data_IF_860183628047
#
_entry.id   IF_860183628047
#
_cell.length_a   1.000
_cell.length_b   1.000
_cell.length_c   1.000
_cell.angle_alpha   90.00
_cell.angle_beta   90.00
_cell.angle_gamma   90.00
#
_symmetry.space_group_name_H-M   'P 1'
#
loop_
_entity.id
_entity.type
_entity.pdbx_description
1 polymer ?
#
# COMPACT_ATOMS: atom_id res chain seq x y z
N UNK A 1 2.94 23.21 4.23
CA UNK A 1 2.40 23.24 5.35
C UNK A 1 2.30 25.18 5.25
N UNK A 2 3.18 26.29 4.39
CA UNK A 2 2.97 26.95 4.60
C UNK A 2 1.45 28.21 3.43
N UNK A 3 1.31 26.84 2.20
CA UNK A 3 0.03 26.81 1.71
C UNK A 3 -0.87 27.14 2.13
N UNK A 4 -1.03 25.93 2.89
CA UNK A 4 -2.05 26.13 4.09
C UNK A 4 -2.77 27.09 5.08
N UNK A 5 -1.13 27.84 5.36
CA UNK A 5 -1.48 29.04 6.35
C UNK A 5 -1.80 30.13 5.18
N UNK A 6 -1.15 30.22 4.10
CA UNK A 6 -1.64 31.52 3.09
C UNK A 6 -3.19 31.31 2.56
N UNK A 7 -3.59 29.53 2.62
CA UNK A 7 -5.20 29.44 2.22
C UNK A 7 -5.50 29.87 3.47
N UNK A 8 -5.72 29.71 4.06
CA UNK A 8 -6.40 29.97 5.67
C UNK A 8 -6.28 31.77 5.90
N UNK A 9 -5.29 32.13 5.62
CA UNK A 9 -5.39 33.68 6.16
C UNK A 9 -6.42 34.11 4.81
N UNK A 10 -5.98 33.77 3.65
CA UNK A 10 -6.55 34.55 2.51
C UNK A 10 -8.20 33.99 2.37
N UNK A 11 -8.89 33.19 3.17
CA UNK A 11 -9.62 32.29 2.63
C UNK A 11 -10.54 33.45 4.61
N UNK A 12 -9.91 33.93 4.88
CA UNK A 12 -10.41 34.40 6.50
C UNK A 12 -10.77 35.64 5.87
N UNK A 13 -10.10 36.40 5.14
CA UNK A 13 -10.12 37.81 4.75
C UNK A 13 -11.11 37.97 3.46
N UNK A 14 -11.34 36.94 2.93
CA UNK A 14 -12.16 37.01 1.48
C UNK A 14 -13.49 36.65 2.20
N UNK A 15 -13.60 35.66 3.18
CA UNK A 15 -15.05 35.65 3.19
C UNK A 15 -15.63 35.79 4.86
N UNK A 16 -14.51 36.61 5.35
CA UNK A 16 -14.53 37.51 6.73
C UNK A 16 -14.74 36.60 7.70
N UNK A 17 -14.41 35.51 7.72
CA UNK A 17 -14.74 34.49 8.70
C UNK A 17 -13.95 34.16 9.76
N UNK A 18 -13.35 35.77 10.41
CA UNK A 18 -12.20 36.11 11.17
C UNK A 18 -12.77 34.85 12.87
N UNK A 19 -14.54 35.20 13.33
CA UNK A 19 -15.09 34.75 14.37
C UNK A 19 -15.04 33.05 13.84
N UNK A 20 -14.90 32.56 12.78
CA UNK A 20 -15.02 31.16 13.06
C UNK A 20 -14.14 30.01 12.66
N UNK A 21 -13.86 29.48 13.93
CA UNK A 21 -12.39 28.92 14.20
C UNK A 21 -12.10 27.51 13.18
N UNK A 22 -11.21 27.54 12.26
CA UNK A 22 -10.55 26.57 11.67
C UNK A 22 -10.97 25.12 12.52
N UNK A 23 -11.11 23.99 12.14
CA UNK A 23 -10.26 22.78 12.34
C UNK A 23 -9.82 22.03 10.90
N UNK A 24 -8.93 21.36 11.38
CA UNK A 24 -8.36 20.69 10.29
C UNK A 24 -8.42 19.30 10.06
N UNK A 25 -8.71 18.63 9.05
CA UNK A 25 -8.98 17.22 9.15
C UNK A 25 -8.01 16.58 7.63
N UNK A 26 -7.70 15.35 8.17
CA UNK A 26 -6.72 14.45 7.25
C UNK A 26 -6.54 13.20 7.87
N UNK A 27 -6.46 12.35 6.54
CA UNK A 27 -6.19 10.96 6.47
C UNK A 27 -4.99 10.70 5.86
N UNK A 28 -4.05 9.68 6.19
CA UNK A 28 -2.75 8.67 5.74
C UNK A 28 -1.68 9.87 5.84
N UNK A 29 -1.03 10.72 5.21
CA UNK A 29 -0.25 11.32 4.84
C UNK A 29 -0.92 13.23 5.37
N UNK A 30 -2.05 13.26 4.61
CA UNK A 30 -2.83 14.44 4.92
C UNK A 30 -3.17 14.56 6.44
N UNK A 31 -3.34 13.59 7.23
CA UNK A 31 -3.26 13.02 8.49
C UNK A 31 -1.97 13.79 9.51
N UNK A 32 -1.05 13.60 8.71
CA UNK A 32 0.96 13.89 9.04
C UNK A 32 0.43 15.39 8.48
N UNK A 33 0.12 15.71 8.02
CA UNK A 33 -0.45 17.24 7.24
C UNK A 33 -0.45 18.39 8.65
N UNK A 34 -1.90 17.61 8.87
CA UNK A 34 -2.69 17.93 9.81
C UNK A 34 -2.69 18.21 10.97
N UNK A 35 -1.91 17.00 11.33
CA UNK A 35 -0.85 17.60 12.71
C UNK A 35 0.09 18.32 12.61
N UNK A 36 0.81 18.17 11.57
CA UNK A 36 2.03 19.24 11.76
C UNK A 36 1.63 20.98 11.43
N UNK A 37 0.43 21.14 10.41
CA UNK A 37 -0.33 22.39 10.47
C UNK A 37 -0.49 22.75 12.03
N UNK A 38 -1.00 22.36 12.57
CA UNK A 38 -1.23 22.95 13.61
C UNK A 38 -0.60 23.15 14.71
N UNK A 39 0.82 22.28 14.46
CA UNK A 39 1.99 22.21 15.36
C UNK A 39 2.99 24.03 14.99
N UNK A 40 2.79 23.89 13.58
CA UNK A 40 3.97 24.64 13.10
C UNK A 40 3.22 26.47 12.59
N UNK A 41 1.52 26.12 12.58
CA UNK A 41 0.62 27.48 12.91
C UNK A 41 -0.41 27.78 13.65
N UNK A 42 0.08 27.54 15.11
CA UNK A 42 -1.14 27.11 16.21
C UNK A 42 -1.93 28.03 16.44
N UNK A 43 -2.37 29.34 15.97
CA UNK A 43 -3.43 30.24 16.02
C UNK A 43 -4.24 30.19 14.57
N UNK A 44 -3.56 29.01 13.83
CA UNK A 44 -4.85 29.18 12.45
C UNK A 44 -5.27 28.31 12.77
N UNK A 45 -5.80 27.55 13.28
CA UNK A 45 -6.30 26.49 13.71
C UNK A 45 -6.77 26.14 15.50
N UNK A 46 -7.67 26.19 15.29
CA UNK A 46 -8.90 25.53 17.32
C UNK A 46 -8.10 23.92 17.44
N UNK A 47 -8.06 23.22 16.20
CA UNK A 47 -7.56 21.70 16.70
C UNK A 47 -7.16 21.04 14.95
N UNK A 48 -7.20 19.98 14.96
CA UNK A 48 -7.04 18.95 13.90
C UNK A 48 -7.02 17.40 14.33
N UNK A 49 -7.58 16.68 13.10
CA UNK A 49 -7.87 15.16 13.54
C UNK A 49 -6.65 14.74 12.30
N UNK A 50 -6.01 14.43 13.18
CA UNK A 50 -5.14 13.33 12.56
C UNK A 50 -5.44 11.68 12.40
N UNK A 51 -6.43 11.24 11.14
CA UNK A 51 -6.81 9.78 11.40
C UNK A 51 -6.30 8.79 10.56
N UNK A 52 -5.20 7.98 11.42
CA UNK A 52 -4.10 7.18 10.84
C UNK A 52 -3.10 7.56 10.08
N UNK A 53 -2.59 9.31 10.92
CA UNK A 53 -1.40 9.68 10.34
C UNK A 53 -0.23 9.48 10.67
N UNK A 54 0.72 9.24 9.73
CA UNK A 54 2.07 9.02 9.75
C UNK A 54 3.17 9.81 10.11
N UNK A 55 2.76 10.58 11.41
CA UNK A 55 2.95 11.91 12.03
C UNK A 55 4.55 11.94 12.29
N UNK A 56 5.20 10.64 12.42
CA UNK A 56 6.83 10.11 12.70
C UNK A 56 6.81 9.86 10.97
N UNK A 57 7.75 10.46 10.62
CA UNK A 57 8.87 9.57 8.84
C UNK A 57 9.75 8.93 9.79
N UNK A 58 9.22 7.83 9.54
CA UNK A 58 10.58 6.72 9.67
C UNK A 58 10.65 5.99 8.41
N UNK A 59 12.25 5.92 7.76
CA UNK A 59 12.48 6.14 6.61
C UNK A 59 12.35 3.97 5.90
N UNK A 60 13.42 3.62 6.88
CA UNK A 60 13.18 1.91 7.42
C UNK A 60 11.92 1.73 8.10
N UNK A 61 10.83 1.44 7.87
CA UNK A 61 9.94 1.15 8.96
C UNK A 61 9.12 -0.18 8.96
N UNK A 62 10.32 -1.43 9.13
CA UNK A 62 10.31 -2.85 9.27
C UNK A 62 9.03 -3.21 9.95
N UNK A 63 8.50 -2.17 11.28
CA UNK A 63 7.34 -2.30 12.29
C UNK A 63 5.88 -2.03 11.11
N UNK A 64 5.67 -1.59 10.46
CA UNK A 64 4.53 -1.43 9.22
C UNK A 64 4.26 -3.55 8.69
N UNK A 65 5.04 -3.87 8.37
CA UNK A 65 5.22 -5.59 7.64
C UNK A 65 4.75 -6.75 8.93
N UNK A 66 5.28 -5.90 10.01
CA UNK A 66 5.52 -7.10 11.36
C UNK A 66 4.04 -6.71 11.62
N UNK A 67 3.36 -5.59 11.61
CA UNK A 67 1.66 -5.21 12.37
C UNK A 67 0.99 -5.78 10.98
N UNK A 68 1.24 -6.27 9.80
CA UNK A 68 0.18 -6.31 8.86
C UNK A 68 0.23 -8.12 8.99
N UNK A 69 1.61 -8.38 9.06
CA UNK A 69 2.08 -10.13 9.33
C UNK A 69 1.48 -10.54 10.44
N UNK A 70 1.36 -9.74 11.24
CA UNK A 70 0.59 -10.54 13.00
C UNK A 70 -0.71 -10.81 13.07
N UNK A 71 -1.22 -9.08 11.81
CA UNK A 71 -2.64 -9.10 11.85
C UNK A 71 -3.36 -10.07 11.01
N UNK A 72 -3.06 -10.41 10.06
CA UNK A 72 -3.65 -11.14 9.00
C UNK A 72 -3.85 -12.78 9.57
N UNK A 73 -2.74 -13.29 10.70
CA UNK A 73 -2.77 -14.23 10.85
C UNK A 73 -1.71 -15.49 10.65
N UNK A 74 -1.81 -16.70 11.80
CA UNK A 74 -0.85 -17.46 11.47
C UNK A 74 -0.53 -18.39 10.03
N UNK A 75 -1.51 -19.24 9.47
CA UNK A 75 -1.98 -20.16 8.71
C UNK A 75 -1.79 -18.81 7.41
N UNK A 76 -2.57 -18.09 7.19
CA UNK A 76 -2.38 -17.38 5.84
C UNK A 76 -1.33 -16.56 5.95
N UNK A 77 -0.50 -16.17 6.76
CA UNK A 77 1.02 -15.79 7.18
C UNK A 77 1.79 -16.66 6.40
N UNK A 78 2.17 -17.82 6.79
CA UNK A 78 3.12 -18.79 6.45
C UNK A 78 2.72 -19.35 4.90
N UNK A 79 1.62 -19.23 4.26
CA UNK A 79 1.35 -19.75 3.14
C UNK A 79 1.61 -18.24 2.25
N UNK A 80 1.52 -16.95 2.74
CA UNK A 80 2.27 -15.57 1.92
C UNK A 80 3.67 -15.86 1.56
N UNK A 81 4.19 -16.53 3.07
CA UNK A 81 5.88 -16.71 3.10
C UNK A 81 6.44 -17.63 2.00
N UNK A 82 5.49 -18.78 2.05
CA UNK A 82 5.49 -19.88 0.79
C UNK A 82 5.60 -19.67 -0.55
N UNK A 83 4.70 -18.64 -0.86
CA UNK A 83 3.78 -17.80 -2.17
C UNK A 83 5.68 -17.27 -2.15
N UNK A 84 6.09 -16.19 -2.03
CA UNK A 84 7.11 -15.12 -1.59
C UNK A 84 8.38 -15.90 -2.27
N UNK A 85 8.45 -17.10 -1.29
CA UNK A 85 9.50 -18.04 -1.85
C UNK A 85 9.67 -18.49 -2.81
N UNK A 86 8.40 -19.21 -3.45
CA UNK A 86 8.28 -19.30 -5.03
C UNK A 86 8.96 -18.62 -5.85
N UNK A 87 7.84 -17.25 -5.49
CA UNK A 87 8.40 -16.31 -6.83
C UNK A 87 9.81 -16.00 -6.58
N UNK A 88 10.28 -15.97 -5.58
CA UNK A 88 12.02 -15.36 -5.30
C UNK A 88 12.81 -16.79 -5.96
N UNK A 89 12.47 -18.08 -6.32
CA UNK A 89 13.06 -19.23 -6.64
C UNK A 89 13.03 -18.99 -8.55
N UNK A 90 11.64 -18.77 -8.66
CA UNK A 90 10.95 -18.66 -10.29
C UNK A 90 11.53 -17.28 -10.97
N UNK A 91 11.54 -16.33 -9.92
CA UNK A 91 12.41 -15.00 -10.63
C UNK A 91 14.10 -15.05 -10.89
N UNK A 92 14.24 -16.49 -10.69
CA UNK A 92 16.16 -16.29 -10.73
C UNK A 92 16.86 -16.95 -12.13
N UNK A 93 15.93 -17.22 -12.90
CA UNK A 93 16.04 -17.20 -14.46
C UNK A 93 15.54 -16.55 -15.02
N UNK A 94 15.99 -16.43 -16.28
CA UNK A 94 15.05 -15.38 -17.46
C UNK A 94 14.02 -15.62 -18.14
N UNK A 95 13.86 -17.09 -18.28
CA UNK A 95 12.41 -17.89 -18.81
C UNK A 95 11.29 -17.87 -16.96
N UNK A 96 11.72 -18.17 -16.22
CA UNK A 96 10.43 -17.80 -15.28
C UNK A 96 10.22 -16.43 -14.69
N UNK A 97 11.05 -14.93 -15.13
CA UNK A 97 10.87 -14.28 -14.72
C UNK A 97 9.89 -13.83 -15.74
N UNK A 98 9.94 -14.21 -17.18
CA UNK A 98 8.74 -13.60 -18.32
C UNK A 98 7.73 -14.20 -17.92
N UNK A 99 7.82 -15.43 -17.41
CA UNK A 99 6.56 -16.46 -16.91
C UNK A 99 5.49 -15.51 -15.85
N UNK A 100 6.52 -15.24 -15.48
CA UNK A 100 5.76 -14.50 -13.65
C UNK A 100 5.47 -12.91 -13.79
N UNK A 101 6.23 -11.70 -14.77
CA UNK A 101 5.49 -10.73 -15.35
C UNK A 101 4.16 -10.69 -16.14
N UNK A 102 3.87 -12.45 -17.13
CA UNK A 102 3.19 -12.12 -17.72
C UNK A 102 1.89 -12.79 -16.66
N UNK A 103 1.83 -13.44 -15.47
CA UNK A 103 0.68 -14.22 -14.55
C UNK A 103 0.70 -12.58 -14.08
N UNK A 104 0.79 -12.09 -14.27
CA UNK A 104 0.45 -10.71 -13.23
C UNK A 104 -0.20 -9.10 -14.30
N UNK A 105 0.74 -9.64 -15.86
CA UNK A 105 0.27 -8.78 -17.01
C UNK A 105 0.95 -7.55 -17.12
N UNK A 106 2.02 -7.50 -16.06
CA UNK A 106 3.52 -6.73 -16.03
C UNK A 106 4.08 -5.92 -16.99
N UNK A 107 4.04 -4.95 -16.85
CA UNK A 107 4.91 -4.57 -18.21
C UNK A 107 6.74 -4.93 -18.33
N UNK A 108 6.92 -5.14 -19.41
CA UNK A 108 7.89 -6.51 -19.77
C UNK A 108 9.52 -5.19 -19.60
N UNK A 109 9.61 -4.19 -18.73
CA UNK A 109 10.60 -3.19 -18.70
C UNK A 109 10.47 -3.05 -17.29
N UNK A 110 9.67 -3.90 -16.46
CA UNK A 110 9.46 -3.98 -14.75
C UNK A 110 10.80 -4.19 -14.21
N UNK A 111 11.19 -3.94 -13.03
CA UNK A 111 12.40 -4.34 -12.13
C UNK A 111 12.03 -5.21 -11.11
N UNK A 112 13.26 -6.27 -10.64
CA UNK A 112 12.28 -6.74 -10.07
C UNK A 112 12.25 -6.54 -8.50
N UNK A 113 12.77 -5.87 -7.83
CA UNK A 113 12.42 -4.56 -6.74
C UNK A 113 11.09 -4.46 -6.76
N UNK A 114 10.62 -3.74 -7.72
CA UNK A 114 9.55 -3.23 -8.20
C UNK A 114 8.17 -4.24 -7.95
N UNK A 115 8.56 -5.23 -8.67
CA UNK A 115 7.42 -6.45 -8.56
C UNK A 115 7.43 -6.92 -7.33
N UNK A 116 8.28 -7.20 -6.61
CA UNK A 116 7.97 -7.78 -5.35
C UNK A 116 7.40 -6.49 -4.19
N UNK A 117 7.48 -5.42 -4.74
CA UNK A 117 6.96 -4.22 -3.91
C UNK A 117 5.34 -4.15 -4.42
N UNK A 118 4.98 -4.48 -5.91
CA UNK A 118 4.05 -4.84 -6.05
C UNK A 118 3.12 -6.15 -5.52
N UNK A 119 4.09 -7.19 -5.22
CA UNK A 119 3.53 -8.42 -4.30
C UNK A 119 3.61 -7.78 -3.45
N UNK A 120 4.09 -7.09 -2.72
CA UNK A 120 3.80 -7.17 -0.77
C UNK A 120 2.80 -6.11 -0.89
N UNK A 121 2.43 -4.77 -1.96
CA UNK A 121 1.39 -4.17 -1.89
C UNK A 121 -0.21 -4.93 -1.84
N UNK A 122 0.07 -6.30 -2.48
CA UNK A 122 -1.38 -7.03 -3.27
C UNK A 122 -2.00 -7.47 -1.99
N UNK A 123 -1.00 -8.16 -1.15
CA UNK A 123 -1.60 -8.99 -0.02
C UNK A 123 -1.50 -8.76 1.66
N UNK A 124 -0.73 -7.41 1.05
CA UNK A 124 -0.77 -6.32 2.93
C UNK A 124 -1.77 -5.22 2.82
N UNK A 125 -2.08 -4.29 1.08
CA UNK A 125 -3.46 -3.67 0.82
C UNK A 125 -4.73 -5.04 1.32
N UNK A 126 -4.61 -6.00 0.77
CA UNK A 126 -6.05 -6.59 1.21
C UNK A 126 -5.88 -6.77 3.11
N UNK A 127 -5.20 -6.99 3.46
CA UNK A 127 -5.76 -6.97 4.99
C UNK A 127 -5.77 -5.49 5.47
N UNK A 128 -5.13 -4.51 4.83
CA UNK A 128 -5.54 -3.24 5.54
C UNK A 128 -6.90 -2.52 5.22
N UNK A 129 -7.59 -3.35 4.25
CA UNK A 129 -9.00 -2.95 3.41
C UNK A 129 -10.23 -3.54 4.00
N UNK A 130 -9.74 -4.60 4.95
CA UNK A 130 -10.31 -5.66 5.38
C UNK A 130 -10.92 -6.72 4.37
N UNK A 131 -10.00 -7.14 3.50
CA UNK A 131 -9.95 -7.97 2.60
C UNK A 131 -9.15 -8.99 2.85
N UNK A 132 -8.63 -9.31 4.20
CA UNK A 132 -8.19 -10.59 4.47
C UNK A 132 -8.87 -11.89 4.11
N UNK A 133 -10.07 -11.88 4.54
CA UNK A 133 -11.15 -13.09 4.49
C UNK A 133 -11.14 -13.18 2.75
N UNK A 134 -10.72 -12.54 1.68
CA UNK A 134 -11.06 -12.61 0.45
C UNK A 134 -9.38 -13.36 -0.03
N UNK A 135 -8.46 -12.94 0.19
CA UNK A 135 -7.09 -13.35 0.05
C UNK A 135 -6.84 -14.96 0.42
N UNK A 136 -6.64 -14.92 2.15
CA UNK A 136 -6.76 -16.02 2.97
C UNK A 136 -7.38 -17.39 2.46
N UNK A 137 -8.86 -17.29 2.17
CA UNK A 137 -9.75 -17.95 1.64
C UNK A 137 -9.03 -18.77 0.31
N UNK A 138 -8.29 -17.83 -0.72
CA UNK A 138 -8.22 -18.36 -1.82
C UNK A 138 -6.62 -18.97 -1.56
N UNK A 139 -5.78 -18.57 -1.32
CA UNK A 139 -4.36 -19.02 -1.03
C UNK A 139 -4.50 -20.53 0.09
N UNK A 140 -5.46 -20.28 0.86
CA UNK A 140 -4.94 -21.81 1.67
C UNK A 140 -6.14 -22.85 1.28
N UNK A 141 -6.73 -22.94 0.05
CA UNK A 141 -7.64 -23.14 -0.59
C UNK A 141 -6.88 -24.50 -1.22
N UNK A 142 -5.71 -24.25 -1.53
CA UNK A 142 -4.73 -25.19 -2.40
C UNK A 142 -4.30 -26.00 -0.94
N UNK A 143 -3.85 -26.03 0.05
CA UNK A 143 -3.91 -27.22 1.27
C UNK A 143 -2.00 -26.70 1.31
N UNK A 144 -1.44 -27.98 1.80
CA UNK A 144 -0.19 -27.58 2.64
C UNK A 144 0.63 -28.32 1.66
N UNK A 145 0.23 -29.64 0.95
CA UNK A 145 1.12 -30.17 -0.26
C UNK A 145 1.28 -29.47 -1.60
N UNK A 146 0.58 -28.29 -1.98
CA UNK A 146 0.58 -27.29 -2.64
C UNK A 146 2.03 -27.07 -3.17
N UNK A 147 2.36 -27.53 -4.82
CA UNK A 147 3.32 -27.20 -5.53
C UNK A 147 3.73 -25.46 -5.42
N UNK A 148 4.82 -25.23 -5.70
CA UNK A 148 5.12 -23.69 -6.08
C UNK A 148 4.19 -23.43 -7.06
N UNK A 149 4.36 -23.98 -8.13
CA UNK A 149 3.69 -23.54 -9.31
C UNK A 149 1.46 -23.60 -8.87
N UNK A 150 1.24 -24.07 -8.24
CA UNK A 150 0.17 -24.48 -7.77
C UNK A 150 -0.52 -22.76 -6.68
N UNK A 151 0.69 -22.62 -6.10
CA UNK A 151 1.09 -21.68 -5.18
C UNK A 151 0.88 -19.99 -5.63
N UNK A 152 1.51 -19.90 -7.24
CA UNK A 152 2.03 -18.72 -7.56
C UNK A 152 0.27 -18.64 -8.91
N UNK A 153 0.05 -19.53 -9.21
CA UNK A 153 -1.02 -19.61 -10.21
C UNK A 153 -2.12 -18.94 -9.36
N UNK A 154 -2.36 -19.27 -7.75
CA UNK A 154 -3.48 -19.27 -7.10
C UNK A 154 -3.90 -17.50 -6.78
N UNK A 155 -2.40 -17.51 -6.51
CA UNK A 155 -2.11 -16.17 -6.26
C UNK A 155 -2.21 -14.79 -6.79
N UNK A 156 -1.78 -15.04 -8.07
CA UNK A 156 -1.35 -13.93 -9.56
C UNK A 156 -3.23 -14.18 -9.96
N UNK A 157 -3.89 -15.48 -9.40
CA UNK A 157 -5.32 -15.16 -10.12
C UNK A 157 -6.32 -14.45 -9.37
N UNK A 158 -5.93 -14.98 -8.23
CA UNK A 158 -6.37 -14.25 -6.97
C UNK A 158 -6.38 -13.02 -7.19
N UNK A 159 -5.14 -12.17 -7.37
CA UNK A 159 -4.44 -11.03 -7.47
C UNK A 159 -4.83 -9.99 -8.54
N UNK A 160 -5.27 -10.73 -10.09
CA UNK A 160 -5.27 -9.94 -10.88
C UNK A 160 -7.35 -9.82 -11.13
N UNK A 161 -7.77 -11.51 -9.88
CA UNK A 161 -9.60 -10.72 -10.05
C UNK A 161 -10.19 -10.15 -8.88
N UNK A 162 -9.36 -9.59 -8.17
CA UNK A 162 -9.61 -9.03 -6.49
C UNK A 162 -9.14 -7.06 -7.13
N UNK A 163 -8.02 -6.85 -7.45
CA UNK A 163 -7.32 -5.55 -7.55
C UNK A 163 -7.43 -5.21 -9.64
N UNK A 164 -8.07 -6.02 -10.32
CA UNK A 164 -8.00 -5.88 -11.46
C UNK A 164 -6.73 -6.24 -12.34
N UNK A 165 -6.37 -6.43 -13.72
CA UNK A 165 -5.88 -6.92 -14.50
C UNK A 165 -4.44 -6.06 -14.95
N UNK A 166 -5.15 -5.00 -14.98
CA UNK A 166 -4.37 -3.59 -14.68
C UNK A 166 -3.49 -3.57 -13.67
N UNK A 167 -3.90 -3.82 -12.65
CA UNK A 167 -2.91 -3.52 -11.39
C UNK A 167 -1.54 -3.55 -11.22
N UNK A 168 -0.79 -4.79 -11.59
CA UNK A 168 0.96 -4.45 -12.32
C UNK A 168 0.81 -3.34 -13.68
N UNK A 169 -0.01 -3.77 -14.55
CA UNK A 169 0.00 -2.75 -15.75
C UNK A 169 -0.47 -1.42 -15.50
N UNK A 170 0.03 -0.83 -14.47
CA UNK A 170 -0.85 0.53 -14.80
C UNK A 170 0.52 1.71 -14.32
N UNK A 171 1.46 1.34 -14.60
CA UNK A 171 2.82 2.14 -14.56
C UNK A 171 3.02 1.97 -13.01
N UNK A 172 2.17 2.55 -11.98
CA UNK A 172 2.47 2.51 -11.09
C UNK A 172 3.74 2.24 -9.53
N UNK A 173 3.54 0.87 -10.37
CA UNK A 173 4.61 0.00 -9.79
C UNK A 173 5.93 -0.22 -10.23
N UNK A 174 5.64 0.54 -11.61
CA UNK A 174 7.09 0.22 -12.53
C UNK A 174 8.03 1.59 -12.29
N UNK A 175 9.25 1.70 -11.69
CA UNK A 175 9.93 2.72 -11.44
C UNK A 175 10.20 3.34 -13.04
N UNK A 176 10.51 2.35 -13.99
CA UNK A 176 10.77 3.44 -15.34
C UNK A 176 9.62 4.06 -16.31
N UNK A 177 8.48 3.60 -15.50
CA UNK A 177 7.48 4.72 -15.94
C UNK A 177 7.22 5.97 -15.25
N UNK A 178 7.83 6.35 -13.86
CA UNK A 178 7.82 7.37 -13.22
C UNK A 178 9.43 8.20 -13.60
N UNK A 179 10.04 8.05 -14.28
CA UNK A 179 10.87 8.98 -14.94
C UNK A 179 10.96 9.55 -16.24
#
# INVERSE_FOLDING_TARGET
LADLASFTDWFTIEYQTKNAPWFVFGGSYPGALASWYRTAYPDHSAGSLSSSGVTNCIIDYYGFDQQVSAAIGNSCSDQIKRINKAYEEKVSTTEGWSEVLSSFNCESDMWKEDFFYMIADSWSMADQYSQKDSLCNAIEAVGEDASDEELMTTFSNWSNSFWGSDFCSGGFYNTEQLA
#
